data_IF_759334323032
#
_entry.id   IF_759334323032
#
_cell.length_a   1.000
_cell.length_b   1.000
_cell.length_c   1.000
_cell.angle_alpha   90.00
_cell.angle_beta   90.00
_cell.angle_gamma   90.00
#
_symmetry.space_group_name_H-M   'P 1'
#
loop_
_entity.id
_entity.type
_entity.pdbx_description
1 polymer ?
#
# COMPACT_ATOMS: atom_id res chain seq x y z
N UNK A 1 0.51 -5.86 4.74
CA UNK A 1 -0.87 -5.46 6.33
C UNK A 1 -1.02 -6.35 6.91
N UNK A 2 -0.83 -7.95 6.33
CA UNK A 2 -1.62 -9.11 6.54
C UNK A 2 -2.16 -9.01 8.00
N UNK A 3 -0.36 -8.91 9.16
CA UNK A 3 -0.85 -9.03 10.31
C UNK A 3 -2.04 -8.31 11.19
N UNK A 4 -2.32 -7.82 10.05
CA UNK A 4 -3.21 -6.42 11.11
C UNK A 4 -5.24 -7.10 10.38
N UNK A 5 -5.70 -7.67 11.67
CA UNK A 5 -7.09 -7.85 10.99
C UNK A 5 -7.56 -7.48 10.54
N UNK A 6 -8.56 -7.60 9.07
CA UNK A 6 -9.18 -7.07 7.85
C UNK A 6 -10.22 -5.98 7.94
N UNK A 7 -10.91 -5.69 9.52
CA UNK A 7 -11.67 -4.95 9.65
C UNK A 7 -10.72 -3.64 10.68
N UNK A 8 -9.61 -4.30 11.31
CA UNK A 8 -8.68 -2.79 11.47
C UNK A 8 -7.84 -2.03 10.71
N UNK A 9 -7.92 -3.20 9.38
CA UNK A 9 -6.61 -1.91 8.49
C UNK A 9 -7.32 -0.68 8.09
N UNK A 10 -8.45 -0.05 8.00
CA UNK A 10 -8.74 1.11 7.16
C UNK A 10 -8.60 2.43 8.61
N UNK A 11 -9.07 1.63 9.86
CA UNK A 11 -8.74 2.49 11.05
C UNK A 11 -7.17 2.49 11.48
N UNK A 12 -6.65 1.61 11.11
CA UNK A 12 -4.85 2.29 11.53
C UNK A 12 -4.40 3.29 10.10
N UNK A 13 -4.54 2.88 8.88
CA UNK A 13 -4.53 4.01 8.16
C UNK A 13 -4.91 5.51 8.34
N UNK A 14 -6.30 5.67 8.50
CA UNK A 14 -6.65 6.52 9.32
C UNK A 14 -5.94 7.18 10.33
N UNK A 15 -5.44 6.38 11.50
CA UNK A 15 -4.53 6.93 12.46
C UNK A 15 -3.07 6.98 12.23
N UNK A 16 -2.66 6.88 11.03
CA UNK A 16 -1.52 6.86 10.85
C UNK A 16 -1.26 8.45 10.18
N UNK A 17 -1.93 8.15 8.94
CA UNK A 17 -2.26 9.78 8.10
C UNK A 17 -2.44 10.74 9.56
N UNK A 18 -3.26 11.05 10.40
CA UNK A 18 -3.18 11.94 11.18
C UNK A 18 -1.80 12.27 12.34
N UNK A 19 -0.81 11.37 11.89
CA UNK A 19 0.48 12.17 12.39
C UNK A 19 1.46 11.95 11.61
N UNK A 20 1.02 12.24 10.11
CA UNK A 20 2.34 12.14 9.44
C UNK A 20 1.67 12.91 7.95
N UNK A 21 2.45 13.88 7.27
CA UNK A 21 2.11 14.88 6.20
C UNK A 21 2.19 13.26 4.63
N UNK A 22 3.20 12.84 4.91
CA UNK A 22 3.00 11.57 3.79
C UNK A 22 3.26 10.16 4.87
N UNK A 23 2.16 9.15 4.37
CA UNK A 23 2.06 7.42 4.71
C UNK A 23 2.32 6.87 3.25
N UNK A 24 3.63 6.28 3.37
CA UNK A 24 4.57 5.24 2.94
C UNK A 24 4.07 4.11 3.07
N UNK A 25 3.36 3.09 2.36
CA UNK A 25 3.05 1.67 2.86
C UNK A 25 3.69 1.06 1.78
N UNK A 26 4.91 0.33 2.42
CA UNK A 26 5.76 -0.38 1.77
C UNK A 26 4.89 -1.74 1.75
N UNK A 27 5.60 -2.58 0.61
CA UNK A 27 6.17 -4.11 1.17
C UNK A 27 4.95 -4.60 0.47
N UNK A 28 4.87 -6.07 -0.58
CA UNK A 28 5.16 -7.25 0.02
C UNK A 28 5.96 -8.08 -1.36
N UNK A 29 6.22 -8.75 -1.84
CA UNK A 29 6.34 -9.40 -3.05
C UNK A 29 4.90 -9.24 -2.99
N UNK A 30 4.30 -8.66 -4.06
CA UNK A 30 3.25 -8.92 -5.09
C UNK A 30 3.36 -9.85 -6.66
N UNK A 31 2.98 -10.54 -6.38
CA UNK A 31 2.38 -11.38 -8.22
C UNK A 31 2.20 -10.43 -8.96
N UNK A 32 3.41 -10.41 -10.03
CA UNK A 32 3.57 -8.72 -10.83
C UNK A 32 2.27 -8.16 -11.50
N UNK A 33 0.41 -9.19 -11.38
CA UNK A 33 -0.43 -8.74 -11.87
C UNK A 33 -1.55 -8.48 -11.38
N UNK A 34 -1.08 -8.57 -9.59
CA UNK A 34 -2.43 -8.51 -8.61
C UNK A 34 -1.58 -7.05 -8.26
N UNK A 35 -2.85 -6.67 -7.67
CA UNK A 35 -2.67 -4.61 -7.06
C UNK A 35 -3.88 -4.90 -6.25
N UNK A 36 -3.46 -5.79 -5.08
CA UNK A 36 -4.75 -6.07 -3.74
C UNK A 36 -4.71 -5.10 -3.44
N UNK A 37 -3.30 -4.48 -2.60
CA UNK A 37 -3.24 -3.58 -1.46
C UNK A 37 -3.54 -2.17 -2.31
N UNK A 38 -3.45 -1.58 -3.32
CA UNK A 38 -4.17 -0.30 -4.15
C UNK A 38 -5.88 -0.36 -4.24
N UNK A 39 -6.41 -1.64 -4.61
CA UNK A 39 -7.64 -1.96 -4.62
C UNK A 39 -8.27 -1.66 -3.54
N UNK A 40 -7.57 -2.15 -2.56
CA UNK A 40 -7.89 -2.43 -1.06
C UNK A 40 -8.16 -0.66 -0.46
N UNK A 41 -6.91 0.11 -0.82
CA UNK A 41 -7.33 1.24 -0.28
C UNK A 41 -8.03 2.30 -1.27
N UNK A 42 -7.82 2.30 -2.35
CA UNK A 42 -9.16 2.71 -3.12
C UNK A 42 -10.54 2.45 -2.70
N UNK A 43 -11.05 1.32 -2.42
CA UNK A 43 -12.16 0.99 -1.95
C UNK A 43 -12.50 1.47 0.10
N UNK A 44 -11.68 2.26 0.59
CA UNK A 44 -11.92 2.82 1.38
C UNK A 44 -11.64 4.83 1.41
N UNK A 45 -11.17 5.06 0.10
CA UNK A 45 -11.65 6.20 -0.59
C UNK A 45 -10.32 7.06 -0.03
N UNK A 46 -9.20 6.46 -0.28
CA UNK A 46 -7.89 7.29 0.39
C UNK A 46 -7.38 7.14 -0.70
N UNK A 47 -6.56 8.43 -1.27
CA UNK A 47 -6.10 8.88 -2.44
C UNK A 47 -4.70 8.92 -2.74
N UNK A 48 -4.40 7.73 -3.59
CA UNK A 48 -2.92 7.34 -3.73
C UNK A 48 -2.48 8.19 -4.55
N UNK A 49 -1.52 9.43 -3.70
CA UNK A 49 -0.85 10.26 -4.47
C UNK A 49 0.64 10.00 -5.40
N UNK A 50 1.06 8.79 -4.80
CA UNK A 50 2.28 8.40 -5.97
C UNK A 50 2.41 6.56 -5.42
N UNK A 51 3.20 6.17 -6.25
CA UNK A 51 4.00 4.75 -6.28
C UNK A 51 5.09 4.27 -6.77
N UNK A 52 6.05 3.63 -6.57
CA UNK A 52 7.21 3.51 -7.03
C UNK A 52 7.55 1.91 -6.97
N UNK A 53 7.34 1.25 -8.41
CA UNK A 53 7.70 -0.53 -8.85
C UNK A 53 9.04 -0.42 -9.37
N UNK A 54 9.62 -1.67 -8.40
CA UNK A 54 10.72 -1.94 -9.00
C UNK A 54 11.13 -3.71 -9.20
N UNK A 55 11.29 -4.31 -10.63
CA UNK A 55 11.22 -5.40 -10.23
C UNK A 55 11.90 -6.13 -9.85
N UNK A 56 11.89 -7.70 -9.44
CA UNK A 56 12.99 -8.38 -8.48
C UNK A 56 13.63 -8.86 -9.04
N UNK A 57 15.21 -8.48 -9.46
CA UNK A 57 16.18 -9.64 -10.51
C UNK A 57 16.11 -11.12 -10.57
N UNK A 58 16.06 -11.51 -9.25
CA UNK A 58 16.25 -12.69 -9.48
C UNK A 58 14.92 -13.55 -9.19
N UNK A 59 13.31 -12.86 -9.14
CA UNK A 59 12.30 -13.96 -8.87
C UNK A 59 11.54 -13.27 -10.50
N UNK A 60 11.46 -13.95 -11.15
CA UNK A 60 10.22 -13.38 -12.59
C UNK A 60 9.13 -13.69 -11.86
N UNK A 61 7.99 -12.41 -12.53
CA UNK A 61 6.62 -12.13 -11.97
C UNK A 61 6.59 -11.92 -10.43
N UNK A 62 7.59 -11.21 -9.66
CA UNK A 62 7.52 -10.34 -8.05
C UNK A 62 7.99 -8.91 -8.37
N UNK A 63 6.92 -8.53 -8.34
CA UNK A 63 7.50 -6.88 -8.38
C UNK A 63 7.29 -5.94 -6.87
N UNK A 64 8.49 -5.08 -6.63
CA UNK A 64 8.45 -4.85 -5.51
C UNK A 64 7.95 -3.51 -5.48
N UNK A 65 6.18 -3.03 -4.60
CA UNK A 65 6.25 -1.84 -4.96
C UNK A 65 6.20 -1.28 -3.40
N UNK A 66 6.13 -0.14 -3.62
CA UNK A 66 5.60 1.37 -2.81
C UNK A 66 4.88 1.96 -3.18
N UNK A 67 4.03 2.30 -2.44
CA UNK A 67 2.66 3.04 -2.43
C UNK A 67 2.71 4.23 -1.28
N UNK A 68 2.23 6.01 -1.72
CA UNK A 68 2.27 6.52 -0.70
C UNK A 68 0.49 7.26 -0.71
N UNK A 69 0.16 7.69 0.20
CA UNK A 69 -1.09 9.24 0.40
C UNK A 69 -0.14 9.96 1.13
N UNK A 70 -0.70 10.79 1.05
CA UNK A 70 -0.12 12.16 1.44
C UNK A 70 -1.80 12.32 2.37
N UNK A 71 -1.31 13.11 3.63
CA UNK A 71 -2.36 13.93 4.26
C UNK A 71 -3.10 14.79 3.83
N UNK A 72 -4.26 15.30 4.10
CA UNK A 72 -4.95 16.34 3.44
C UNK A 72 -4.76 17.73 4.66
#
# INVERSE_FOLDING_TARGET
MEYVPRHRRRELVERLLGWCDRLIIGVFNEEAHGRPTEGLLRSWDFAITGRSERTHRAKPGIDYRVLWIDAV
#
